data_IF_340745179152
#
_entry.id   IF_340745179152
#
_cell.length_a   1.000
_cell.length_b   1.000
_cell.length_c   1.000
_cell.angle_alpha   90.00
_cell.angle_beta   90.00
_cell.angle_gamma   90.00
#
_symmetry.space_group_name_H-M   'P 1'
#
loop_
_entity.id
_entity.type
_entity.pdbx_description
1 polymer ?
#
# COMPACT_ATOMS: atom_id res chain seq x y z
N UNK A 1 0.32 -8.52 8.37
CA UNK A 1 1.14 -8.31 7.56
C UNK A 1 1.04 -9.77 6.44
N UNK A 2 0.82 -9.25 5.17
CA UNK A 2 0.55 -9.94 3.90
C UNK A 2 1.53 -11.30 3.86
N UNK A 3 0.68 -12.27 3.40
CA UNK A 3 2.03 -13.20 2.80
C UNK A 3 3.16 -13.50 2.35
N UNK A 4 3.06 -12.56 1.17
CA UNK A 4 3.98 -11.62 0.34
C UNK A 4 5.33 -10.78 0.76
N UNK A 5 4.61 -9.95 2.15
CA UNK A 5 5.53 -9.32 2.63
C UNK A 5 6.21 -9.86 3.48
N UNK A 6 5.81 -11.28 4.12
CA UNK A 6 6.47 -11.94 4.54
C UNK A 6 8.10 -12.49 3.99
N UNK A 7 7.72 -13.08 2.39
CA UNK A 7 8.84 -13.74 1.62
C UNK A 7 9.82 -12.70 0.81
N UNK A 8 9.02 -11.61 0.66
CA UNK A 8 9.80 -10.37 -0.52
C UNK A 8 10.47 -9.12 0.74
N UNK A 9 11.90 -9.19 0.15
CA UNK A 9 12.61 -8.69 1.64
C UNK A 9 12.14 -6.99 1.23
N UNK A 10 12.48 -6.46 0.17
CA UNK A 10 11.66 -5.09 0.04
C UNK A 10 10.11 -4.72 0.39
N UNK A 11 9.74 -5.97 0.47
CA UNK A 11 7.88 -5.65 0.90
C UNK A 11 8.22 -5.40 2.36
N UNK A 12 9.33 -6.21 3.29
CA UNK A 12 9.61 -6.12 4.33
C UNK A 12 9.67 -4.34 4.99
N UNK A 13 10.33 -3.59 3.80
CA UNK A 13 10.48 -2.48 4.51
C UNK A 13 9.54 -1.35 4.15
N UNK A 14 7.84 -1.63 3.74
CA UNK A 14 6.77 -0.69 3.78
C UNK A 14 6.48 -1.90 4.68
N UNK A 15 5.77 -0.46 5.56
CA UNK A 15 4.62 -0.53 6.13
C UNK A 15 3.07 -0.84 6.04
N UNK A 16 2.94 -1.47 4.83
CA UNK A 16 1.52 -1.41 4.22
C UNK A 16 0.49 -1.86 5.71
N UNK A 17 0.04 -1.44 6.00
CA UNK A 17 -0.96 -1.88 7.52
C UNK A 17 -2.35 -2.70 7.36
N UNK A 18 -2.80 -1.51 6.06
CA UNK A 18 -4.02 -1.76 5.54
C UNK A 18 -4.31 -2.56 4.16
N UNK A 19 -3.18 -2.69 3.65
CA UNK A 19 -2.97 -3.61 2.82
C UNK A 19 -2.70 -2.73 1.79
N UNK A 20 -2.82 -1.69 1.52
CA UNK A 20 -3.25 -0.40 0.53
C UNK A 20 -2.62 -0.53 -0.97
N UNK A 21 -1.20 -0.66 -0.42
CA UNK A 21 -0.17 -0.59 -1.62
C UNK A 21 -0.46 -2.18 -2.77
N UNK A 22 -0.18 -2.82 -2.09
CA UNK A 22 -1.31 -3.88 -2.85
C UNK A 22 -2.32 -4.00 -3.40
N UNK A 23 -3.43 -3.49 -2.57
CA UNK A 23 -4.61 -3.32 -3.37
C UNK A 23 -4.86 -2.84 -3.83
N UNK A 24 -4.83 -1.36 -4.21
CA UNK A 24 -4.95 -0.45 -4.72
C UNK A 24 -3.55 0.09 -5.59
N UNK A 25 -2.39 0.51 -4.86
CA UNK A 25 -1.04 0.61 -6.09
C UNK A 25 -1.04 -0.11 -7.13
N UNK A 26 -0.72 -1.32 -6.73
CA UNK A 26 -0.01 -2.86 -7.92
C UNK A 26 -1.20 -3.27 -8.06
N UNK A 27 -2.63 -3.27 -7.78
CA UNK A 27 -3.94 -3.76 -8.58
C UNK A 27 -4.08 -2.36 -9.66
N UNK A 28 -4.01 -1.31 -9.41
CA UNK A 28 -4.44 -0.29 -10.24
C UNK A 28 -3.32 0.12 -10.87
N UNK A 29 -1.79 -0.27 -11.20
CA UNK A 29 -0.84 -0.01 -11.95
C UNK A 29 -1.04 -0.86 -13.15
N UNK A 30 -1.77 -2.74 -12.03
CA UNK A 30 -1.57 -3.69 -13.05
C UNK A 30 -2.96 -3.13 -14.28
N UNK A 31 -4.38 -3.06 -13.68
CA UNK A 31 -5.63 -2.71 -14.07
C UNK A 31 -4.87 -1.36 -15.75
N UNK A 32 -4.05 -0.39 -15.42
CA UNK A 32 -3.48 0.37 -16.01
C UNK A 32 -3.42 -0.13 -17.33
N UNK A 33 -2.57 -1.05 -17.07
CA UNK A 33 -1.32 -1.61 -18.00
C UNK A 33 -2.53 -2.79 -18.98
N UNK A 34 -3.08 -3.64 -18.47
CA UNK A 34 -4.17 -4.48 -18.75
C UNK A 34 -4.99 -3.42 -19.94
N UNK A 35 -5.52 -2.29 -19.52
CA UNK A 35 -6.20 -0.96 -20.45
C UNK A 35 -5.46 -1.13 -21.43
N UNK A 36 -4.24 -0.66 -21.21
CA UNK A 36 -3.38 -0.04 -22.62
C UNK A 36 -3.24 -1.27 -23.50
N UNK A 37 -3.36 -2.78 -22.80
CA UNK A 37 -2.98 -3.87 -24.12
C UNK A 37 -4.55 -4.60 -24.40
N UNK A 38 -5.85 -4.89 -23.83
CA UNK A 38 -6.50 -5.03 -24.17
C UNK A 38 -8.12 -4.29 -24.20
N UNK A 39 -8.03 -3.08 -24.63
CA UNK A 39 -9.14 -2.05 -24.85
C UNK A 39 -9.32 -2.52 -26.30
N UNK A 40 -10.29 -2.74 -26.26
CA UNK A 40 -11.28 -3.38 -27.59
C UNK A 40 -11.63 -2.38 -28.39
N UNK A 41 -11.48 -2.44 -29.90
CA UNK A 41 -11.63 -1.06 -30.51
C UNK A 41 -13.55 -1.32 -30.81
N UNK A 42 -14.01 -2.14 -30.53
CA UNK A 42 -15.25 -2.38 -31.12
C UNK A 42 -16.31 -1.46 -29.51
N UNK A 43 -15.63 -2.06 -28.64
CA UNK A 43 -16.46 -1.70 -27.38
C UNK A 43 -16.11 0.10 -27.05
N UNK A 44 -14.80 0.16 -27.29
CA UNK A 44 -14.76 1.83 -27.00
C UNK A 44 -14.91 2.53 -28.02
N UNK A 45 -15.16 2.40 -29.51
CA UNK A 45 -16.21 2.78 -30.16
C UNK A 45 -18.11 3.31 -30.09
N UNK A 46 -17.89 2.72 -29.02
CA UNK A 46 -19.56 2.78 -28.65
C UNK A 46 -19.66 3.68 -27.85
N UNK A 47 -18.79 4.65 -26.77
CA UNK A 47 -18.64 5.56 -25.70
C UNK A 47 -17.40 6.63 -26.90
N UNK A 48 -16.91 6.40 -27.42
CA UNK A 48 -15.64 7.64 -27.80
C UNK A 48 -15.31 7.70 -29.44
N UNK A 49 -16.63 6.83 -30.08
CA UNK A 49 -16.43 7.12 -31.62
C UNK A 49 -15.14 6.41 -32.22
N UNK A 50 -14.83 5.82 -33.08
CA UNK A 50 -13.39 5.95 -34.10
C UNK A 50 -11.93 6.17 -33.79
N UNK A 51 -12.00 6.89 -32.63
CA UNK A 51 -10.59 7.15 -32.23
C UNK A 51 -9.33 6.22 -31.84
N UNK A 52 -8.93 6.14 -32.36
CA UNK A 52 -7.57 5.36 -32.21
C UNK A 52 -6.40 5.48 -31.19
N UNK A 53 -6.67 6.93 -30.14
CA UNK A 53 -6.42 7.15 -29.14
C UNK A 53 -6.50 6.03 -28.06
N UNK A 54 -8.00 5.51 -28.05
CA UNK A 54 -8.54 4.36 -26.78
C UNK A 54 -8.36 2.74 -27.12
N UNK A 55 -7.58 2.55 -28.55
CA UNK A 55 -7.30 0.98 -28.76
C UNK A 55 -6.02 0.29 -28.29
N UNK A 56 -6.03 -0.32 -27.47
CA UNK A 56 -5.56 -1.13 -26.66
C UNK A 56 -4.59 -1.93 -27.67
N UNK A 57 -3.19 -2.33 -27.47
CA UNK A 57 -2.23 -3.44 -28.16
C UNK A 57 -2.80 -4.13 -28.60
N UNK A 58 -3.54 -5.72 -28.30
CA UNK A 58 -4.08 -6.76 -29.02
C UNK A 58 -4.42 -6.27 -30.15
N UNK A 59 -5.63 -5.36 -29.77
CA UNK A 59 -6.98 -5.39 -30.88
C UNK A 59 -6.07 -4.29 -31.95
N UNK A 60 -5.29 -3.27 -31.56
CA UNK A 60 -4.47 -2.89 -32.52
C UNK A 60 -3.75 -3.13 -33.46
N UNK A 61 -3.39 -4.32 -33.05
CA UNK A 61 -2.55 -5.75 -34.13
C UNK A 61 -3.60 -6.37 -34.52
N UNK A 62 -4.67 -6.77 -34.41
CA UNK A 62 -5.23 -7.67 -34.90
C UNK A 62 -6.62 -6.68 -36.38
N UNK A 63 -6.76 -5.32 -35.77
CA UNK A 63 -7.32 -4.06 -36.67
C UNK A 63 -6.43 -3.85 -37.34
N UNK A 64 -5.27 -3.94 -37.69
CA UNK A 64 -4.12 -3.16 -38.92
C UNK A 64 -3.74 -2.02 -37.93
N UNK A 65 -3.83 -1.37 -36.60
CA UNK A 65 -3.71 -0.52 -35.82
C UNK A 65 -2.58 -0.25 -35.21
N UNK A 66 -1.54 -0.79 -35.44
CA UNK A 66 -0.44 -1.15 -34.14
C UNK A 66 0.12 -0.16 -33.87
N UNK A 67 0.38 1.06 -34.19
CA UNK A 67 0.77 2.23 -33.68
C UNK A 67 -0.20 2.83 -32.75
N UNK A 68 -1.74 2.80 -33.06
CA UNK A 68 -2.64 3.66 -32.04
C UNK A 68 -2.52 2.30 -30.39
N UNK A 69 -1.98 1.06 -30.75
CA UNK A 69 -1.59 0.37 -29.77
C UNK A 69 -0.48 0.76 -29.31
N UNK A 70 0.47 0.48 -29.52
CA UNK A 70 1.91 0.96 -29.07
C UNK A 70 1.79 2.25 -28.44
N UNK A 71 1.35 3.55 -28.96
CA UNK A 71 0.82 4.91 -28.36
C UNK A 71 0.36 4.81 -26.62
N UNK A 72 -0.88 3.77 -26.87
CA UNK A 72 -1.75 3.48 -25.67
C UNK A 72 -1.09 2.77 -24.77
N UNK A 73 -0.07 1.54 -25.01
CA UNK A 73 0.36 1.09 -24.05
C UNK A 73 1.89 2.23 -23.56
N UNK A 74 2.68 3.14 -24.26
CA UNK A 74 3.30 4.02 -23.60
C UNK A 74 2.24 5.09 -22.91
N UNK A 75 0.93 5.51 -23.08
CA UNK A 75 0.42 6.79 -22.43
C UNK A 75 0.26 6.19 -20.95
N UNK A 76 -0.27 4.81 -20.91
CA UNK A 76 -0.64 3.70 -19.42
C UNK A 76 0.82 4.12 -18.30
N UNK A 77 1.32 3.41 -19.48
CA UNK A 77 2.89 4.00 -18.15
C UNK A 77 2.70 4.98 -17.91
N UNK A 78 3.53 5.92 -19.04
CA UNK A 78 3.40 7.53 -18.58
C UNK A 78 2.50 8.05 -17.30
N UNK A 79 1.41 7.17 -17.74
CA UNK A 79 0.15 7.72 -16.91
C UNK A 79 0.75 7.81 -15.60
N UNK A 80 0.74 5.96 -14.86
CA UNK A 80 1.28 4.86 -13.87
C UNK A 80 2.80 5.71 -13.47
N UNK A 81 3.69 6.18 -13.95
CA UNK A 81 4.82 7.24 -13.50
C UNK A 81 4.60 8.14 -13.16
N UNK A 82 3.79 9.14 -13.82
CA UNK A 82 3.24 10.14 -13.19
C UNK A 82 2.10 10.37 -12.25
N UNK A 83 1.16 9.65 -12.22
CA UNK A 83 0.56 9.58 -10.72
C UNK A 83 1.53 8.89 -9.68
N UNK A 84 2.88 7.71 -9.36
CA UNK A 84 3.19 7.71 -8.69
C UNK A 84 4.05 8.95 -8.43
N UNK A 85 5.02 9.38 -9.34
CA UNK A 85 5.99 10.55 -8.69
C UNK A 85 5.00 11.74 -8.64
N UNK A 86 3.54 12.07 -8.57
CA UNK A 86 2.95 12.86 -8.16
C UNK A 86 2.64 13.01 -6.52
N UNK A 87 2.26 11.45 -6.40
CA UNK A 87 1.89 10.95 -4.75
C UNK A 87 2.95 11.00 -3.94
N UNK A 88 4.21 10.41 -4.71
CA UNK A 88 5.65 10.59 -3.68
C UNK A 88 5.61 11.71 -3.28
N UNK A 89 6.11 12.80 -4.48
CA UNK A 89 6.59 14.01 -3.97
C UNK A 89 5.64 14.62 -3.24
N UNK A 90 4.30 14.44 -3.35
CA UNK A 90 3.33 15.43 -2.45
C UNK A 90 2.67 14.98 -1.23
N UNK A 91 2.87 13.60 -1.42
CA UNK A 91 2.58 13.03 0.10
C UNK A 91 3.52 13.30 1.08
N UNK A 92 4.39 12.94 0.76
CA UNK A 92 6.09 13.05 1.86
C UNK A 92 6.29 14.86 2.04
N UNK A 93 5.88 15.55 0.85
CA UNK A 93 5.95 16.40 1.55
C UNK A 93 4.92 17.19 2.30
N UNK A 94 3.56 16.75 2.38
CA UNK A 94 2.83 16.84 3.06
C UNK A 94 2.83 16.34 4.62
N UNK A 95 3.44 14.62 4.30
CA UNK A 95 4.07 14.47 5.58
C UNK A 95 5.03 15.14 6.91
N UNK A 96 5.80 15.29 6.07
CA UNK A 96 7.25 16.35 6.25
C UNK A 96 6.65 17.52 7.11
N UNK A 97 5.56 18.40 6.36
CA UNK A 97 5.28 19.57 6.50
C UNK A 97 4.68 19.15 7.81
N UNK A 98 3.69 18.21 8.04
CA UNK A 98 3.11 18.21 9.49
C UNK A 98 3.63 17.85 10.57
N UNK A 99 4.97 16.97 10.12
CA UNK A 99 6.21 16.52 10.96
C UNK A 99 6.44 17.86 11.77
N UNK A 100 6.64 18.70 10.82
CA UNK A 100 7.55 19.89 11.70
C UNK A 100 6.43 20.77 12.67
N UNK A 101 5.34 20.82 12.34
CA UNK A 101 4.11 21.87 13.70
C UNK A 101 3.74 20.33 14.76
N UNK A 102 3.83 18.88 14.17
CA UNK A 102 2.98 18.08 15.55
C UNK A 102 4.14 16.87 15.22
N UNK A 103 3.92 15.73 16.04
CA UNK A 103 4.66 14.33 15.90
C UNK A 103 3.30 13.35 15.31
N UNK A 104 4.11 13.73 14.32
CA UNK A 104 2.82 12.36 12.95
C UNK A 104 2.86 10.75 13.33
N UNK A 105 3.82 10.46 13.85
CA UNK A 105 4.45 9.09 14.40
C UNK A 105 4.36 8.74 15.88
N UNK A 106 3.97 8.15 16.96
CA UNK A 106 4.60 7.94 18.12
C UNK A 106 5.74 7.61 18.07
N UNK A 107 6.16 7.58 19.46
CA UNK A 107 7.56 7.20 19.83
C UNK A 107 7.80 5.64 20.22
N UNK A 108 8.55 4.63 19.64
CA UNK A 108 8.62 3.59 19.53
C UNK A 108 8.41 2.98 20.94
N UNK A 109 8.73 3.60 21.79
CA UNK A 109 8.10 2.85 23.48
C UNK A 109 6.75 2.81 23.50
N UNK A 110 6.10 4.09 22.80
CA UNK A 110 4.47 4.00 22.74
C UNK A 110 4.20 3.51 21.96
N UNK A 111 4.85 3.22 20.89
CA UNK A 111 4.07 2.01 19.69
C UNK A 111 4.41 0.54 20.23
N UNK A 112 4.87 0.25 21.00
CA UNK A 112 5.43 -1.21 22.01
C UNK A 112 4.22 -1.49 22.82
N UNK A 113 3.39 -0.25 23.41
CA UNK A 113 2.18 -0.55 24.65
C UNK A 113 0.95 -0.10 23.68
N UNK A 114 0.85 0.80 22.66
CA UNK A 114 -0.54 0.62 22.15
C UNK A 114 -1.54 1.38 22.84
N UNK A 115 -2.83 0.88 22.50
CA UNK A 115 -3.86 1.55 23.55
C UNK A 115 -3.77 2.31 24.52
N UNK A 116 -3.01 1.26 25.29
CA UNK A 116 -3.13 1.81 26.85
C UNK A 116 -2.24 3.29 27.23
N UNK A 117 -1.31 3.22 26.05
CA UNK A 117 -0.68 3.98 26.39
C UNK A 117 -0.57 5.41 26.08
N UNK A 118 -1.87 5.65 24.93
CA UNK A 118 -2.46 6.76 24.41
C UNK A 118 -3.83 7.19 24.77
N UNK A 119 -4.84 5.70 25.56
CA UNK A 119 -6.46 5.99 25.62
C UNK A 119 -6.40 5.41 27.13
N UNK A 120 -5.54 4.42 28.06
CA UNK A 120 -5.51 4.36 29.05
C UNK A 120 -6.22 3.38 29.15
N UNK A 121 -6.56 2.41 27.99
CA UNK A 121 -7.94 1.72 27.72
C UNK A 121 -6.98 0.27 27.12
N UNK A 122 -7.17 -1.03 27.32
CA UNK A 122 -7.21 -2.58 26.92
C UNK A 122 -8.32 -2.91 26.02
N UNK A 123 -8.50 -2.71 24.75
CA UNK A 123 -9.01 -3.22 23.73
C UNK A 123 -9.87 -4.40 23.84
N UNK A 124 -9.20 -5.14 24.16
CA UNK A 124 -9.55 -6.86 24.81
C UNK A 124 -8.98 -7.10 26.50
N UNK A 125 -9.94 -6.99 27.61
CA UNK A 125 -9.48 -7.31 28.49
C UNK A 125 -9.15 -8.98 28.79
N UNK A 126 -8.61 -9.60 28.85
CA UNK A 126 -8.01 -11.03 28.73
C UNK A 126 -8.05 -10.84 29.96
N UNK A 127 -8.16 -10.56 31.40
CA UNK A 127 -8.19 -10.56 32.45
C UNK A 127 -9.79 -10.47 33.03
N UNK A 128 -11.13 -10.24 32.10
CA UNK A 128 -12.31 -9.89 32.42
C UNK A 128 -13.30 -10.94 32.51
N UNK A 129 -12.74 -12.14 31.95
CA UNK A 129 -13.70 -13.44 31.51
C UNK A 129 -13.12 -14.82 32.79
N UNK A 130 -12.04 -14.42 34.00
CA UNK A 130 -12.04 -15.06 34.96
C UNK A 130 -10.68 -16.11 34.63
N UNK A 131 -10.38 -16.44 33.52
CA UNK A 131 -9.14 -16.63 32.97
C UNK A 131 -8.06 -15.77 33.48
N UNK A 132 -7.28 -16.46 34.34
CA UNK A 132 -6.19 -16.15 35.02
C UNK A 132 -4.99 -15.92 34.06
N UNK A 133 -4.23 -14.66 33.61
CA UNK A 133 -3.29 -14.28 33.11
C UNK A 133 -1.95 -15.87 33.21
N UNK A 134 -1.86 -16.57 32.29
CA UNK A 134 -0.49 -17.36 32.78
C UNK A 134 0.83 -16.69 31.81
N UNK A 135 1.65 -16.31 32.37
CA UNK A 135 2.42 -15.52 31.88
C UNK A 135 3.15 -16.97 30.64
N UNK A 136 2.96 -18.15 30.69
CA UNK A 136 3.75 -18.85 30.02
C UNK A 136 3.00 -19.60 28.80
N UNK A 137 1.61 -18.69 28.35
CA UNK A 137 1.00 -18.87 27.34
C UNK A 137 0.32 -17.66 26.50
N UNK A 138 0.82 -16.54 27.33
CA UNK A 138 0.69 -15.28 26.80
C UNK A 138 1.55 -14.15 26.94
N UNK A 139 3.05 -14.50 27.46
CA UNK A 139 3.87 -13.43 28.21
C UNK A 139 4.84 -13.71 26.60
N UNK A 140 5.27 -12.60 25.87
CA UNK A 140 6.26 -12.73 24.52
C UNK A 140 7.61 -11.79 25.34
N UNK A 141 8.38 -13.09 25.04
CA UNK A 141 10.02 -13.67 25.71
C UNK A 141 11.03 -11.96 25.73
N UNK A 142 10.44 -11.13 25.13
CA UNK A 142 11.15 -10.11 24.60
C UNK A 142 11.43 -8.81 25.71
N UNK A 143 10.39 -8.57 27.01
CA UNK A 143 10.09 -7.47 27.69
C UNK A 143 10.74 -7.06 28.26
N UNK A 144 11.49 -8.25 29.21
CA UNK A 144 12.45 -8.16 30.46
C UNK A 144 13.39 -7.60 30.23
N UNK A 145 14.33 -7.90 28.89
CA UNK A 145 15.84 -7.60 28.44
C UNK A 145 15.73 -6.09 28.75
N UNK A 146 15.02 -5.69 28.47
CA UNK A 146 14.90 -3.61 28.13
C UNK A 146 15.06 -3.11 29.46
N UNK A 147 14.34 -3.23 30.17
CA UNK A 147 14.36 -2.95 31.68
C UNK A 147 15.94 -3.15 32.50
N UNK A 148 16.21 -4.25 32.00
CA UNK A 148 17.86 -4.50 33.10
C UNK A 148 19.07 -3.87 32.93
N UNK A 149 19.05 -3.29 31.44
CA UNK A 149 19.97 -2.95 30.84
C UNK A 149 20.23 -1.15 30.67
N UNK A 150 19.09 -0.66 31.46
CA UNK A 150 18.92 0.86 31.65
C UNK A 150 19.37 1.14 33.01
N UNK A 151 19.28 0.09 34.14
CA UNK A 151 19.68 0.29 35.45
C UNK A 151 21.00 -0.11 35.71
N UNK A 152 21.69 -0.35 34.87
CA UNK A 152 23.10 -0.16 35.29
C UNK A 152 24.22 0.94 34.63
#
# INVERSE_FOLDING_TARGET
MMVLHKRIRFLKKIDDTLAIFHTHGVAGALGGLLMGLLADSKLTKLFFGDDPKFIGLVFGLKDGRVGAGFRQMGLQVVGILFVVALNVVVTTAICVGIRMVVELRLREEELVVGDDAIHGEDVYAVWGDGETYERSVHGHEGFDEVKDEEMM
#
